data_IF_285989046710
#
_entry.id   IF_285989046710
#
_cell.length_a   1.000
_cell.length_b   1.000
_cell.length_c   1.000
_cell.angle_alpha   90.00
_cell.angle_beta   90.00
_cell.angle_gamma   90.00
#
_symmetry.space_group_name_H-M   'P 1'
#
loop_
_entity.id
_entity.type
_entity.pdbx_description
1 polymer ?
#
# COMPACT_ATOMS: atom_id res chain seq x y z
N UNK A 1 13.84 7.99 -9.87
CA UNK A 1 12.48 8.05 -9.39
C UNK A 1 11.90 9.02 -8.42
N UNK A 2 11.39 10.11 -9.02
CA UNK A 2 11.25 11.52 -7.64
C UNK A 2 9.99 10.90 -7.45
N UNK A 3 9.44 12.13 -6.51
CA UNK A 3 8.03 12.56 -5.69
C UNK A 3 7.10 12.29 -6.76
N UNK A 4 6.95 13.03 -7.74
CA UNK A 4 5.93 13.18 -8.85
C UNK A 4 5.65 11.54 -9.13
N UNK A 5 6.57 10.34 -9.16
CA UNK A 5 5.91 9.08 -9.34
C UNK A 5 4.63 8.56 -8.59
N UNK A 6 4.80 8.29 -7.59
CA UNK A 6 3.66 8.38 -6.41
C UNK A 6 2.66 9.13 -6.04
N UNK A 7 2.59 10.16 -6.48
CA UNK A 7 1.51 11.48 -6.84
C UNK A 7 0.74 10.79 -7.78
N UNK A 8 1.80 10.63 -8.90
CA UNK A 8 1.08 10.45 -10.29
C UNK A 8 0.58 8.95 -10.39
N UNK A 9 0.75 7.87 -9.74
CA UNK A 9 0.72 6.69 -8.91
C UNK A 9 -1.19 6.92 -8.71
N UNK A 10 -1.03 7.43 -7.61
CA UNK A 10 -2.39 8.01 -6.53
C UNK A 10 -3.21 8.39 -7.36
N UNK A 11 -2.90 9.36 -8.08
CA UNK A 11 -3.79 9.82 -9.13
C UNK A 11 -4.57 9.39 -10.19
N UNK A 12 -3.72 8.68 -10.56
CA UNK A 12 -3.74 7.61 -11.73
C UNK A 12 -5.41 6.58 -11.01
N UNK A 13 -4.71 6.06 -9.87
CA UNK A 13 -5.39 5.25 -9.06
C UNK A 13 -6.94 6.00 -8.97
N UNK A 14 -7.03 6.86 -8.34
CA UNK A 14 -8.28 7.49 -7.81
C UNK A 14 -8.76 8.19 -9.44
N UNK A 15 -8.24 8.53 -9.86
CA UNK A 15 -9.37 8.50 -11.67
C UNK A 15 -9.46 7.11 -12.08
N UNK A 16 -9.10 6.37 -12.05
CA UNK A 16 -9.66 4.39 -12.49
C UNK A 16 -11.02 4.37 -11.04
N UNK A 17 -10.73 4.90 -9.91
CA UNK A 17 -11.80 4.48 -9.38
C UNK A 17 -12.96 5.46 -9.78
N UNK A 18 -12.95 6.62 -10.27
CA UNK A 18 -14.03 7.69 -10.69
C UNK A 18 -14.28 7.18 -11.65
N UNK A 19 -13.84 6.32 -12.67
CA UNK A 19 -14.45 5.89 -14.42
C UNK A 19 -14.97 4.50 -13.85
N UNK A 20 -14.69 3.88 -12.83
CA UNK A 20 -15.62 2.74 -12.59
C UNK A 20 -16.77 2.95 -11.77
N UNK A 21 -16.93 3.67 -10.75
CA UNK A 21 -17.81 4.40 -10.55
C UNK A 21 -18.78 5.04 -11.39
N UNK A 22 -18.77 4.96 -12.47
CA UNK A 22 -19.52 5.96 -13.48
C UNK A 22 -19.91 4.82 -14.27
N UNK A 23 -19.45 3.36 -14.38
CA UNK A 23 -20.31 2.54 -14.91
C UNK A 23 -21.64 2.10 -14.91
N UNK A 24 -22.72 1.76 -15.19
CA UNK A 24 -24.16 1.28 -14.70
C UNK A 24 -24.05 -0.48 -14.41
N UNK A 25 -23.26 -0.80 -14.79
CA UNK A 25 -23.30 -2.39 -14.90
C UNK A 25 -22.43 -3.29 -13.68
N UNK A 26 -22.94 -3.71 -13.01
CA UNK A 26 -22.73 -3.57 -11.71
C UNK A 26 -22.03 -5.06 -11.71
N UNK A 27 -22.02 -6.03 -12.41
CA UNK A 27 -21.39 -7.19 -12.78
C UNK A 27 -19.68 -6.88 -13.09
N UNK A 28 -19.75 -5.85 -14.26
CA UNK A 28 -18.63 -5.22 -14.62
C UNK A 28 -17.53 -4.64 -13.57
N UNK A 29 -18.23 -3.64 -12.41
CA UNK A 29 -17.75 -2.84 -11.60
C UNK A 29 -17.37 -4.15 -10.71
N UNK A 30 -17.97 -5.73 -10.40
CA UNK A 30 -16.98 -6.66 -9.52
C UNK A 30 -16.27 -7.12 -9.96
N UNK A 31 -16.18 -7.08 -11.22
CA UNK A 31 -14.96 -7.79 -11.84
C UNK A 31 -13.80 -6.88 -11.81
N UNK A 32 -13.71 -5.38 -12.10
CA UNK A 32 -13.12 -4.33 -11.71
C UNK A 32 -12.94 -3.90 -10.08
N UNK A 33 -13.61 -4.18 -9.31
CA UNK A 33 -12.91 -3.93 -7.92
C UNK A 33 -12.29 -5.38 -7.66
N UNK A 34 -11.74 -6.19 -8.54
CA UNK A 34 -10.43 -7.16 -8.19
C UNK A 34 -9.67 -6.83 -8.94
N UNK A 35 -9.63 -6.31 -9.98
CA UNK A 35 -8.72 -5.27 -10.44
C UNK A 35 -7.72 -4.18 -9.38
N UNK A 36 -9.03 -3.58 -9.21
CA UNK A 36 -8.81 -2.08 -7.92
C UNK A 36 -7.77 -2.88 -6.98
N UNK A 37 -8.10 -3.94 -6.81
CA UNK A 37 -7.57 -4.61 -5.74
C UNK A 37 -6.16 -4.90 -5.84
N UNK A 38 -5.69 -5.28 -6.81
CA UNK A 38 -4.62 -5.73 -7.30
C UNK A 38 -3.53 -4.52 -7.52
N UNK A 39 -4.37 -3.05 -7.97
CA UNK A 39 -3.44 -2.02 -7.78
C UNK A 39 -3.48 -1.39 -6.80
N UNK A 40 -4.41 -1.34 -5.82
CA UNK A 40 -4.38 -1.04 -4.53
C UNK A 40 -3.29 -1.46 -3.59
N UNK A 41 -2.99 -2.99 -3.64
CA UNK A 41 -1.87 -3.71 -3.19
C UNK A 41 -0.65 -3.41 -3.47
N UNK A 42 -0.39 -3.32 -5.17
CA UNK A 42 1.02 -2.91 -5.48
C UNK A 42 1.11 -1.19 -4.84
N UNK A 43 0.25 -0.27 -5.04
CA UNK A 43 0.39 0.80 -4.31
C UNK A 43 1.48 1.06 -2.96
N UNK A 44 0.64 0.11 -2.44
CA UNK A 44 1.16 0.12 -0.78
C UNK A 44 2.93 -0.48 -0.94
N UNK A 45 3.05 -1.30 -1.78
CA UNK A 45 4.40 -2.11 -2.37
C UNK A 45 5.36 -0.60 -2.73
N UNK A 46 4.92 0.29 -3.64
CA UNK A 46 5.98 1.36 -3.97
C UNK A 46 5.75 2.27 -3.03
N UNK A 47 4.70 2.71 -2.57
CA UNK A 47 4.59 3.27 -1.71
C UNK A 47 6.16 3.16 -0.39
N UNK A 48 5.91 2.53 -0.22
CA UNK A 48 7.16 1.63 1.03
C UNK A 48 8.68 1.90 0.22
N UNK A 49 8.80 1.45 -0.50
CA UNK A 49 9.96 1.66 -1.47
C UNK A 49 10.51 2.88 -1.66
N UNK A 50 9.53 3.78 -2.14
CA UNK A 50 9.77 5.26 -1.76
C UNK A 50 10.28 5.56 -1.04
N UNK A 51 9.38 5.85 0.24
CA UNK A 51 10.05 6.29 1.49
C UNK A 51 10.77 5.76 1.45
N UNK A 52 11.45 4.53 1.94
CA UNK A 52 12.60 4.11 2.30
C UNK A 52 13.70 4.94 1.16
N UNK A 53 13.64 4.92 0.42
CA UNK A 53 14.47 5.04 -0.81
C UNK A 53 14.90 6.74 -0.38
N UNK A 54 14.10 7.63 -0.16
CA UNK A 54 14.13 8.86 -0.04
C UNK A 54 14.72 8.84 1.15
N UNK A 55 14.12 8.03 2.65
CA UNK A 55 14.66 8.20 3.90
C UNK A 55 16.18 7.72 3.77
N UNK A 56 16.81 7.02 2.93
CA UNK A 56 18.48 6.98 2.96
C UNK A 56 18.89 7.67 1.75
N UNK A 57 18.65 8.41 0.93
CA UNK A 57 19.18 9.00 0.06
C UNK A 57 19.75 10.56 0.95
N UNK A 58 21.35 10.20 0.53
CA UNK A 58 22.24 10.99 1.80
C UNK A 58 22.42 10.64 2.63
N UNK A 59 21.72 9.67 3.38
CA UNK A 59 21.99 9.65 5.04
C UNK A 59 22.64 8.49 4.90
N UNK A 60 22.95 7.12 3.59
CA UNK A 60 23.78 5.99 4.03
C UNK A 60 24.56 5.89 2.64
N UNK A 61 25.60 5.06 2.81
CA UNK A 61 26.29 4.57 1.51
C UNK A 61 25.87 3.93 0.90
N UNK A 62 26.21 4.23 -0.85
CA UNK A 62 25.73 3.69 -1.91
C UNK A 62 25.27 1.85 -1.84
N UNK A 63 26.82 1.37 -0.91
CA UNK A 63 26.67 -0.04 -0.81
C UNK A 63 25.15 -0.77 0.14
N UNK A 64 25.00 0.66 1.28
CA UNK A 64 23.91 0.27 1.96
C UNK A 64 22.66 -0.05 1.17
N UNK A 65 22.30 1.72 0.52
CA UNK A 65 21.31 1.94 0.22
C UNK A 65 21.01 0.60 -0.90
N UNK A 66 21.94 0.03 -1.86
CA UNK A 66 21.17 -0.84 -2.76
C UNK A 66 21.30 -2.41 -2.00
N UNK A 67 22.03 -2.60 -0.74
CA UNK A 67 21.26 -4.06 -0.40
C UNK A 67 19.70 -3.43 0.28
N UNK A 68 19.30 -2.57 1.09
CA UNK A 68 18.70 -1.93 1.56
C UNK A 68 16.99 -2.14 0.22
N UNK A 69 17.81 -1.27 -0.89
CA UNK A 69 16.78 -1.66 -2.22
C UNK A 69 16.47 -3.23 -2.61
N UNK A 70 17.54 -3.68 -2.79
CA UNK A 70 17.23 -5.66 -2.91
C UNK A 70 16.49 -5.73 -1.95
N UNK A 71 16.72 -5.96 -0.85
CA UNK A 71 15.59 -6.09 0.37
C UNK A 71 14.18 -6.00 0.27
N UNK A 72 14.13 -4.93 -0.37
CA UNK A 72 12.63 -4.50 -0.42
C UNK A 72 12.06 -4.73 -1.81
N UNK A 73 13.01 -5.54 -2.88
CA UNK A 73 12.50 -6.00 -4.48
C UNK A 73 11.08 -6.72 -4.01
N UNK A 74 11.52 -7.41 -3.65
CA UNK A 74 11.00 -9.23 -3.08
C UNK A 74 9.35 -8.58 -1.57
N UNK A 75 9.74 -7.44 -1.46
CA UNK A 75 8.29 -7.37 -0.29
C UNK A 75 7.28 -6.63 -0.99
N UNK A 76 6.75 -8.12 -1.18
CA UNK A 76 4.97 -7.88 -1.33
C UNK A 76 4.34 -8.66 -0.62
N UNK A 77 2.83 -8.61 -0.75
CA UNK A 77 2.06 -9.18 -0.11
C UNK A 77 2.32 -8.25 1.70
N UNK A 78 1.88 -6.92 1.55
CA UNK A 78 2.36 -6.10 2.86
C UNK A 78 1.40 -6.12 3.55
N UNK A 79 0.75 -7.48 4.46
CA UNK A 79 0.24 -7.40 5.52
C UNK A 79 0.56 -6.70 7.02
N UNK A 80 -0.27 -6.40 7.68
CA UNK A 80 -0.15 -5.58 9.18
C UNK A 80 1.04 -6.01 9.73
N UNK A 81 1.94 -7.28 9.96
CA UNK A 81 2.80 -7.69 10.79
C UNK A 81 3.61 -7.88 10.10
N UNK A 82 3.69 -8.05 8.43
CA UNK A 82 4.48 -7.87 7.71
C UNK A 82 5.07 -6.17 7.37
N UNK A 83 4.55 -5.13 7.86
CA UNK A 83 4.20 -3.82 7.97
C UNK A 83 5.36 -3.50 9.08
N UNK A 84 4.90 -4.02 10.40
CA UNK A 84 5.26 -3.60 11.67
C UNK A 84 6.75 -3.85 11.56
N UNK A 85 7.03 -5.14 10.93
CA UNK A 85 8.31 -5.70 11.19
C UNK A 85 9.37 -5.11 10.43
N UNK A 86 8.60 -4.71 8.98
CA UNK A 86 9.42 -4.01 8.05
C UNK A 86 9.94 -2.77 8.68
N UNK A 87 8.82 -1.84 9.67
CA UNK A 87 8.93 -0.24 10.50
C UNK A 87 10.17 -0.50 11.25
N UNK A 88 9.43 -1.93 12.89
CA UNK A 88 10.75 -2.41 13.50
C UNK A 88 12.14 -2.47 12.99
N UNK A 89 12.52 -3.46 11.53
CA UNK A 89 13.77 -3.06 11.45
C UNK A 89 14.80 -2.01 11.17
N UNK A 90 13.60 -0.92 10.76
CA UNK A 90 14.19 0.39 10.46
C UNK A 90 14.79 0.94 11.95
N UNK A 91 13.76 1.26 12.70
CA UNK A 91 13.56 1.91 14.34
C UNK A 91 12.43 1.44 14.49
N UNK A 92 12.69 0.58 15.93
CA UNK A 92 11.52 0.07 16.80
C UNK A 92 10.13 1.62 17.15
N UNK A 93 10.60 2.72 17.18
CA UNK A 93 9.98 3.97 17.46
C UNK A 93 8.86 3.73 16.38
N UNK A 94 9.55 3.43 14.99
CA UNK A 94 8.61 3.67 13.74
C UNK A 94 7.20 2.78 13.55
N UNK A 95 7.77 1.60 14.55
CA UNK A 95 6.54 0.90 14.35
C UNK A 95 5.43 0.92 16.09
N UNK A 96 6.34 1.37 17.00
CA UNK A 96 5.58 2.03 17.48
C UNK A 96 4.72 3.15 18.07
N UNK A 97 4.82 4.68 16.72
CA UNK A 97 4.27 5.03 16.50
C UNK A 97 3.23 4.68 15.51
N UNK A 98 3.99 3.89 14.30
CA UNK A 98 2.46 3.17 13.11
C UNK A 98 1.63 2.26 13.98
N UNK A 99 1.74 1.67 15.60
CA UNK A 99 0.77 0.87 16.04
C UNK A 99 -0.17 1.94 16.78
N UNK A 100 0.26 3.06 17.53
CA UNK A 100 -0.84 4.23 17.92
C UNK A 100 -1.59 5.06 17.27
N UNK A 101 -0.72 4.97 15.80
CA UNK A 101 -1.73 5.94 14.54
C UNK A 101 -2.71 5.39 13.79
N UNK A 102 -2.39 3.77 13.27
CA UNK A 102 -3.18 3.20 12.81
C UNK A 102 -4.73 2.96 13.87
N UNK A 103 -5.61 3.05 13.34
CA UNK A 103 -6.73 2.65 13.34
C UNK A 103 -7.24 0.92 13.11
N UNK A 104 -7.67 0.25 14.01
CA UNK A 104 -8.24 -1.20 13.38
C UNK A 104 -9.14 -1.36 12.48
N UNK A 105 -9.79 0.03 12.08
CA UNK A 105 -10.69 -0.17 10.69
C UNK A 105 -9.69 -0.37 9.66
N UNK A 106 -8.13 0.24 9.45
CA UNK A 106 -7.55 0.12 8.64
C UNK A 106 -6.81 -0.90 8.39
N UNK A 107 -6.71 -1.60 9.55
CA UNK A 107 -5.63 -2.64 9.45
C UNK A 107 -6.68 -3.94 8.97
N UNK A 108 -7.88 -3.88 9.03
CA UNK A 108 -9.04 -4.70 8.86
C UNK A 108 -9.51 -4.60 6.90
N UNK A 109 -9.47 -3.62 6.83
CA UNK A 109 -9.08 -2.63 5.32
C UNK A 109 -8.02 -3.28 4.76
N UNK A 110 -6.60 -3.34 5.20
CA UNK A 110 -5.46 -4.01 4.60
C UNK A 110 -5.54 -5.35 4.37
N UNK A 111 -5.79 -6.03 5.75
CA UNK A 111 -6.23 -7.23 6.00
C UNK A 111 -7.14 -8.04 4.60
N UNK A 112 -8.07 -7.26 4.45
CA UNK A 112 -8.97 -7.69 3.40
C UNK A 112 -8.38 -7.61 2.11
N UNK A 113 -7.88 -6.49 1.57
CA UNK A 113 -6.67 -6.39 -0.01
C UNK A 113 -5.80 -7.42 -0.40
N UNK A 114 -5.27 -7.30 1.22
CA UNK A 114 -4.30 -8.58 1.03
C UNK A 114 -4.43 -10.19 0.67
N UNK A 115 -5.62 -10.31 1.63
CA UNK A 115 -6.25 -11.78 1.49
C UNK A 115 -6.83 -11.60 -0.42
N UNK A 116 -7.73 -11.00 -0.38
CA UNK A 116 -8.56 -11.11 -1.93
C UNK A 116 -7.06 -10.50 -3.08
N UNK A 117 -6.58 -10.12 -3.05
CA UNK A 117 -4.98 -9.92 -3.57
C UNK A 117 -4.66 -11.40 -4.11
N UNK A 118 -4.38 -12.07 -3.21
CA UNK A 118 -3.64 -13.50 -2.78
C UNK A 118 -4.65 -14.19 -3.35
N UNK A 119 -6.01 -14.45 -3.26
CA UNK A 119 -7.05 -14.98 -3.72
C UNK A 119 -7.07 -14.96 -5.48
N UNK A 120 -7.05 -13.80 -5.69
CA UNK A 120 -7.18 -13.63 -7.36
C UNK A 120 -5.40 -13.77 -8.00
N UNK A 121 -4.60 -13.79 -7.09
CA UNK A 121 -3.09 -14.29 -7.71
C UNK A 121 -3.04 -15.82 -7.72
N UNK A 122 -3.48 -16.37 -7.07
CA UNK A 122 -3.84 -17.95 -7.14
C UNK A 122 -4.83 -18.28 -8.24
N UNK A 123 -5.30 -17.64 -8.90
CA UNK A 123 -6.72 -18.19 -9.82
C UNK A 123 -8.00 -18.33 -9.30
N UNK A 124 -8.31 -18.05 -8.05
CA UNK A 124 -9.40 -18.01 -7.26
C UNK A 124 -10.32 -16.45 -7.12
N UNK A 125 -10.36 -16.04 -8.49
CA UNK A 125 -11.18 -14.88 -8.14
C UNK A 125 -12.79 -15.10 -8.57
N UNK A 126 -13.36 -16.07 -8.73
CA UNK A 126 -14.33 -16.57 -8.56
C UNK A 126 -15.01 -16.98 -7.25
N UNK A 127 -13.54 -16.67 -6.01
CA UNK A 127 -14.06 -17.01 -4.74
C UNK A 127 -14.38 -15.69 -4.09
N UNK A 128 -13.70 -14.23 -4.65
CA UNK A 128 -13.42 -13.24 -4.17
C UNK A 128 -14.90 -12.26 -4.26
N UNK A 129 -15.39 -12.36 -3.11
CA UNK A 129 -16.54 -11.45 -2.80
C UNK A 129 -16.24 -9.62 -2.50
N UNK A 130 -15.45 -9.39 -2.71
CA UNK A 130 -14.64 -8.07 -3.34
C UNK A 130 -16.06 -6.97 -3.66
N UNK A 131 -16.54 -6.10 -3.30
CA UNK A 131 -17.68 -5.07 -4.10
C UNK A 131 -16.65 -4.15 -4.62
N UNK A 132 -17.72 -3.58 -5.50
CA UNK A 132 -16.85 -1.92 -6.14
C UNK A 132 -16.59 -0.78 -4.66
N UNK A 133 -17.89 -1.34 -4.42
CA UNK A 133 -18.02 -0.31 -2.31
C UNK A 133 -16.90 -0.70 -1.96
N UNK A 134 -16.93 -1.78 -1.37
CA UNK A 134 -15.98 -2.44 -0.43
C UNK A 134 -14.91 -1.93 -0.77
N UNK A 135 -14.20 -2.34 -1.84
CA UNK A 135 -12.72 -1.60 -2.52
C UNK A 135 -12.73 0.03 -2.52
N UNK A 136 -13.87 0.90 -2.44
CA UNK A 136 -13.88 2.61 -2.35
C UNK A 136 -13.29 2.72 -0.79
N UNK A 137 -13.71 1.92 -0.14
CA UNK A 137 -13.92 1.88 1.32
C UNK A 137 -12.51 1.68 1.99
N UNK A 138 -11.76 0.66 1.29
CA UNK A 138 -10.68 -0.16 1.74
C UNK A 138 -9.68 0.78 1.26
N UNK A 139 -10.03 1.08 0.15
CA UNK A 139 -8.68 2.06 -0.94
C UNK A 139 -8.50 3.57 0.11
N UNK A 140 -9.56 4.02 0.28
CA UNK A 140 -9.88 5.44 1.35
C UNK A 140 -9.33 4.78 2.81
N UNK A 141 -9.33 3.88 3.39
CA UNK A 141 -8.49 3.50 4.54
C UNK A 141 -7.04 3.41 3.95
N UNK A 142 -6.50 2.58 3.12
CA UNK A 142 -5.19 2.28 2.17
C UNK A 142 -4.60 3.94 2.19
N UNK A 143 -5.11 4.84 1.81
CA UNK A 143 -4.69 6.20 1.76
C UNK A 143 -3.87 7.26 3.40
N UNK A 144 -4.89 6.25 4.36
CA UNK A 144 -5.24 6.99 5.53
C UNK A 144 -3.47 6.34 6.31
N UNK A 145 -3.56 5.00 6.36
CA UNK A 145 -2.14 4.44 6.38
C UNK A 145 -1.04 4.59 5.65
N UNK A 146 -1.11 5.10 4.58
CA UNK A 146 -0.08 5.62 3.47
C UNK A 146 0.46 7.26 4.44
N UNK A 147 -0.51 8.15 4.60
CA UNK A 147 -0.68 9.32 5.24
C UNK A 147 0.44 9.04 6.81
N UNK A 148 -0.10 8.29 7.37
CA UNK A 148 0.87 7.81 8.49
C UNK A 148 2.15 7.72 8.34
N UNK A 149 2.01 6.36 7.36
CA UNK A 149 3.67 5.79 7.22
C UNK A 149 4.54 7.12 6.12
N UNK A 150 3.81 8.16 6.05
CA UNK A 150 4.49 9.26 5.23
C UNK A 150 5.15 10.18 6.50
N UNK A 151 4.26 10.29 7.33
CA UNK A 151 4.64 11.16 8.44
C UNK A 151 5.61 10.43 9.42
N UNK A 152 5.65 9.05 9.49
CA UNK A 152 6.80 8.52 10.12
C UNK A 152 8.00 8.61 9.93
N UNK A 153 8.53 8.07 8.77
CA UNK A 153 9.32 7.91 7.70
C UNK A 153 9.94 9.03 7.49
N UNK A 154 9.10 10.21 7.24
CA UNK A 154 9.93 11.51 7.10
C UNK A 154 11.33 11.85 7.43
N UNK A 155 12.12 12.93 6.72
CA UNK A 155 13.43 12.98 7.20
C UNK A 155 13.29 13.62 7.85
N UNK A 156 12.43 14.24 8.71
CA UNK A 156 12.20 15.38 9.34
C UNK A 156 12.25 15.05 11.17
N UNK A 157 11.80 13.82 11.11
CA UNK A 157 11.98 12.67 12.59
C UNK A 157 13.42 12.22 13.01
N UNK A 158 14.48 13.20 12.33
CA UNK A 158 15.85 13.78 13.16
C UNK A 158 15.77 14.69 14.41
#
# INVERSE_FOLDING_TARGET
MGIGSLEIQEKNLDKLFDTISKLDEDEIKSHLAKYLCIQASGYLENVIKELVAKYHDGTCTKSTANFVSDKLKNFTNIGEDKLKNLLKSFNSEWETQFTSKVSYKYLSSLSSIISQRNQIAHGYANRSNISYTSMVQYYNDLKEIVKILKIIIDKKNK
#
